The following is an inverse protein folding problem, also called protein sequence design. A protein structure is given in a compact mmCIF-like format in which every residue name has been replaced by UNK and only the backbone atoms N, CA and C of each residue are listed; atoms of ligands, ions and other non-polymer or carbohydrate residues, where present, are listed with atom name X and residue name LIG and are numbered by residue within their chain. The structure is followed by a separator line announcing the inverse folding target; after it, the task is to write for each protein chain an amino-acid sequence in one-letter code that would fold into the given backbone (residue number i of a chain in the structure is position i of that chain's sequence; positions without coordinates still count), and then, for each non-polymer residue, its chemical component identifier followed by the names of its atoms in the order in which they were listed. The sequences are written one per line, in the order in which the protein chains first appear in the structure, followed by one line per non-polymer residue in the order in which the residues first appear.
data_IF_337072641240
#
_entry.id   IF_337072641240
#
_cell.length_a   1.000
_cell.length_b   1.000
_cell.length_c   1.000
_cell.angle_alpha   90.00
_cell.angle_beta   90.00
_cell.angle_gamma   90.00
#
_symmetry.space_group_name_H-M   'P 1'
#
loop_
_entity.id
_entity.type
_entity.pdbx_description
1 polymer ?
#
# COMPACT_ATOMS: atom_id res chain seq x y z
N UNK A 1 -15.09 -19.78 2.49
CA UNK A 1 -14.83 -18.75 1.20
C UNK A 1 -13.58 -18.65 0.99
N UNK A 2 -12.73 -18.43 0.43
CA UNK A 2 -11.45 -17.86 -0.03
C UNK A 2 -11.54 -16.31 -0.62
N UNK A 3 -10.73 -15.66 0.44
CA UNK A 3 -10.91 -14.04 0.05
C UNK A 3 -9.86 -13.66 -0.48
N UNK A 4 -9.57 -12.79 -1.81
CA UNK A 4 -8.21 -12.62 -2.21
C UNK A 4 -8.20 -10.86 -2.18
N UNK A 5 -7.23 -10.14 -2.05
CA UNK A 5 -6.99 -8.78 -2.25
C UNK A 5 -6.10 -8.72 -3.72
N UNK A 6 -5.97 -7.86 -4.59
CA UNK A 6 -5.20 -7.66 -5.31
C UNK A 6 -4.76 -6.33 -5.24
N UNK A 7 -3.61 -5.75 -5.05
CA UNK A 7 -2.98 -4.39 -5.29
C UNK A 7 -1.93 -4.19 -5.47
N UNK A 8 -2.03 -2.82 -6.11
CA UNK A 8 -0.38 -2.29 -6.41
C UNK A 8 0.05 -1.85 -5.20
N UNK A 9 1.51 -1.97 -5.10
CA UNK A 9 2.59 -2.18 -4.33
C UNK A 9 2.62 -0.40 -4.37
N UNK A 10 2.41 0.52 -3.10
CA UNK A 10 2.27 1.66 -2.84
C UNK A 10 3.70 2.09 -1.76
N UNK A 11 3.73 3.46 -2.52
CA UNK A 11 5.03 4.03 -1.27
C UNK A 11 4.26 4.63 -0.26
N UNK A 12 4.80 4.52 1.59
CA UNK A 12 4.40 4.60 2.56
C UNK A 12 2.63 4.16 2.28
N UNK A 13 1.87 3.51 2.27
CA UNK A 13 0.40 2.95 2.16
C UNK A 13 -0.35 3.68 3.60
N UNK A 14 -1.16 4.48 3.22
CA UNK A 14 -2.31 4.62 4.18
C UNK A 14 -2.76 3.53 5.06
N UNK A 15 -3.51 3.79 5.90
CA UNK A 15 -4.47 2.76 7.00
C UNK A 15 -4.86 1.87 6.55
N UNK A 16 -5.93 2.05 5.42
CA UNK A 16 -6.97 1.32 4.11
C UNK A 16 -6.53 0.37 4.01
N UNK A 17 -4.90 0.56 3.56
CA UNK A 17 -4.24 -0.52 2.84
C UNK A 17 -3.72 -1.63 3.12
N UNK A 18 -3.62 -1.71 4.61
CA UNK A 18 -3.77 -2.61 5.76
C UNK A 18 -4.83 -2.80 5.99
N UNK A 19 -5.43 -2.54 6.04
CA UNK A 19 -7.32 -3.08 6.41
C UNK A 19 -7.66 -3.89 5.44
N UNK A 20 -7.33 -3.41 4.42
CA UNK A 20 -8.08 -4.42 3.28
C UNK A 20 -7.21 -5.87 3.24
N UNK A 21 -5.77 -5.26 3.33
CA UNK A 21 -5.13 -6.49 3.62
C UNK A 21 -5.19 -7.78 4.63
N UNK A 22 -5.79 -7.01 5.80
CA UNK A 22 -5.98 -7.53 6.87
C UNK A 22 -7.42 -8.80 6.64
N UNK A 23 -8.20 -8.16 6.10
CA UNK A 23 -9.71 -8.45 5.44
C UNK A 23 -9.59 -9.82 4.58
N UNK A 24 -8.73 -10.30 4.25
CA UNK A 24 -8.34 -11.54 2.98
C UNK A 24 -7.52 -12.52 2.97
N UNK A 25 -7.58 -13.50 3.03
CA UNK A 25 -7.11 -15.01 3.02
C UNK A 25 -5.56 -14.73 2.25
N UNK A 26 -5.76 -14.27 1.37
CA UNK A 26 -4.52 -13.86 0.49
C UNK A 26 -4.35 -12.57 -0.13
N UNK A 27 -3.30 -11.75 -0.16
CA UNK A 27 -2.94 -10.99 -0.66
C UNK A 27 -1.84 -10.83 -2.01
N UNK A 28 -2.41 -10.42 -2.76
CA UNK A 28 -1.42 -10.14 -4.04
C UNK A 28 -0.75 -8.73 -4.24
N UNK A 29 0.66 -9.11 -4.58
CA UNK A 29 0.79 -7.56 -5.25
C UNK A 29 0.75 -7.63 -6.46
N UNK A 30 0.15 -6.50 -7.25
CA UNK A 30 0.08 -6.59 -8.53
C UNK A 30 0.95 -5.43 -9.06
N UNK A 31 2.17 -6.08 -9.63
CA UNK A 31 3.59 -4.87 -9.90
C UNK A 31 3.72 -4.81 -11.26
N UNK A 32 2.88 -6.27 -11.82
CA UNK A 32 2.86 -6.59 -13.39
C UNK A 32 2.69 -5.71 -14.48
N UNK A 33 2.00 -4.72 -13.79
CA UNK A 33 1.11 -3.43 -14.88
C UNK A 33 1.79 -2.10 -14.99
N UNK A 34 1.34 -1.20 -15.82
CA UNK A 34 1.95 -0.42 -15.91
C UNK A 34 1.95 1.14 -14.69
N UNK A 35 3.11 1.14 -14.78
CA UNK A 35 3.47 2.67 -13.69
C UNK A 35 2.17 3.68 -14.12
N UNK A 36 1.96 4.33 -13.34
CA UNK A 36 1.58 5.51 -13.29
C UNK A 36 2.01 6.60 -12.68
N UNK A 37 2.39 7.85 -13.26
CA UNK A 37 3.15 8.75 -12.66
C UNK A 37 2.48 9.89 -11.55
N UNK A 38 3.03 9.98 -10.52
CA UNK A 38 2.76 11.05 -9.59
C UNK A 38 1.32 10.52 -8.80
N UNK A 39 1.18 8.88 -9.02
CA UNK A 39 0.13 7.97 -8.37
C UNK A 39 0.50 7.64 -6.83
N UNK A 40 -0.24 6.82 -6.49
CA UNK A 40 -0.17 6.33 -4.50
C UNK A 40 1.38 5.58 -4.63
N UNK A 41 1.90 4.51 -6.26
CA UNK A 41 2.86 3.77 -6.35
C UNK A 41 4.44 4.66 -5.70
N UNK A 42 4.21 6.14 -6.01
CA UNK A 42 5.45 6.21 -5.81
C UNK A 42 5.31 7.71 -4.67
N UNK A 43 4.27 7.81 -4.26
CA UNK A 43 3.90 9.29 -2.95
C UNK A 43 2.68 8.60 -2.04
N UNK A 44 2.96 9.41 -1.11
CA UNK A 44 2.11 9.40 -0.07
C UNK A 44 2.39 10.64 0.62
N UNK A 45 0.97 10.98 1.53
CA UNK A 45 0.95 12.23 2.54
C UNK A 45 1.77 11.63 3.48
N UNK A 46 2.60 12.42 4.37
CA UNK A 46 2.75 12.70 5.73
C UNK A 46 1.98 14.10 6.13
N UNK A 47 2.02 13.71 8.19
CA UNK A 47 1.55 15.10 8.32
C UNK A 47 2.84 15.85 9.18
N UNK A 48 3.30 17.09 8.59
CA UNK A 48 3.87 18.09 9.21
C UNK A 48 3.61 18.80 10.50
N UNK A 49 3.90 19.52 11.34
CA UNK A 49 3.45 20.90 11.87
C UNK A 49 3.19 21.65 11.46
N UNK A 50 3.08 21.76 10.14
CA UNK A 50 2.79 22.68 8.72
C UNK A 50 1.26 21.98 8.30
N UNK A 51 0.85 21.00 8.38
CA UNK A 51 -0.39 20.41 7.91
C UNK A 51 0.25 19.31 6.77
N UNK A 52 -0.57 18.55 5.89
CA UNK A 52 0.26 17.50 5.43
C UNK A 52 0.68 17.65 4.17
N UNK A 53 2.04 16.89 3.93
CA UNK A 53 2.42 17.21 2.72
C UNK A 53 2.20 15.62 1.97
N UNK A 54 3.06 15.94 0.60
CA UNK A 54 3.30 14.44 -0.44
C UNK A 54 4.82 14.26 0.07
N UNK A 55 5.04 13.13 0.34
CA UNK A 55 6.61 12.93 -0.55
C UNK A 55 6.46 12.35 -1.47
N UNK A 56 7.61 12.08 -2.52
CA UNK A 56 7.23 11.98 -3.58
C UNK A 56 8.72 11.02 -3.91
N UNK A 57 8.73 9.94 -4.45
CA UNK A 57 9.83 9.21 -4.83
C UNK A 57 10.41 9.58 -5.66
N UNK A 58 11.47 10.26 -6.59
CA UNK A 58 11.97 10.87 -7.74
C UNK A 58 12.30 9.32 -8.32
N UNK A 59 11.62 8.93 -9.53
CA UNK A 59 11.70 7.73 -10.67
C UNK A 59 12.53 8.18 -12.18
N UNK A 60 13.15 7.48 -12.39
CA UNK A 60 13.54 7.64 -13.61
C UNK A 60 12.46 7.21 -14.88
N UNK A 61 11.95 8.30 -15.43
CA UNK A 61 10.37 7.85 -16.56
C UNK A 61 11.08 8.77 -18.05
N UNK A 62 12.08 9.33 -17.96
CA UNK A 62 12.67 9.72 -19.22
C UNK A 62 12.68 8.72 -20.44
N UNK A 63 11.99 9.11 -20.92
CA UNK A 63 11.89 8.48 -22.54
C UNK A 63 11.29 6.75 -22.21
N UNK A 64 10.63 6.77 -21.27
CA UNK A 64 9.47 5.57 -20.66
C UNK A 64 8.52 5.68 -20.41
N UNK A 65 8.03 4.96 -21.45
CA UNK A 65 6.21 5.59 -20.95
C UNK A 65 5.87 4.47 -20.09
N UNK A 66 5.53 3.57 -20.83
CA UNK A 66 5.42 1.86 -20.62
C UNK A 66 5.66 1.07 -19.86
N UNK A 67 7.01 1.42 -18.88
CA UNK A 67 7.55 0.68 -17.99
C UNK A 67 6.18 0.33 -17.21
N UNK A 68 6.59 -0.90 -16.80
CA UNK A 68 5.44 -1.55 -15.70
C UNK A 68 6.39 -1.45 -14.07
N UNK A 69 5.29 -1.26 -13.12
CA UNK A 69 5.61 -1.07 -12.06
C UNK A 69 6.97 -1.99 -11.72
N UNK A 70 7.61 -3.04 -12.01
CA UNK A 70 7.97 -3.69 -11.18
C UNK A 70 9.91 -3.02 -11.86
N UNK A 71 9.71 -2.72 -13.28
CA UNK A 71 10.61 -1.97 -13.79
C UNK A 71 10.97 -0.53 -13.60
N UNK A 72 10.50 0.33 -12.80
CA UNK A 72 10.61 1.57 -12.39
C UNK A 72 12.21 1.52 -11.50
N UNK A 73 12.86 2.24 -11.93
CA UNK A 73 14.27 2.77 -11.23
C UNK A 73 13.49 3.90 -10.75
N UNK A 74 14.38 4.04 -9.32
CA UNK A 74 13.94 5.27 -8.61
C UNK A 74 15.49 5.98 -8.75
N UNK A 75 15.90 7.25 -8.72
CA UNK A 75 16.45 8.49 -9.37
C UNK A 75 17.10 9.11 -8.24
N UNK A 76 18.16 8.48 -7.96
CA UNK A 76 19.30 8.55 -6.47
C UNK A 76 19.75 9.72 -6.57
N UNK A 77 19.97 10.33 -7.80
CA UNK A 77 20.33 11.99 -8.26
C UNK A 77 19.46 13.30 -7.38
N UNK A 78 18.47 13.00 -6.56
CA UNK A 78 17.20 13.81 -6.29
C UNK A 78 17.27 14.05 -4.73
N UNK A 79 18.51 13.81 -4.00
CA UNK A 79 18.88 13.58 -2.44
C UNK A 79 17.87 12.93 -1.80
N UNK A 80 17.67 11.81 -2.55
CA UNK A 80 16.56 10.45 -2.10
C UNK A 80 17.22 9.06 -1.48
N UNK A 81 16.93 9.01 -0.03
CA UNK A 81 16.28 8.73 0.89
C UNK A 81 16.57 9.87 1.81
N UNK A 82 17.29 10.81 1.65
CA UNK A 82 17.69 11.08 2.77
C UNK A 82 16.90 12.50 3.02
N UNK A 83 16.66 12.97 1.94
CA UNK A 83 15.37 14.28 2.36
C UNK A 83 13.92 13.74 2.72
N UNK A 84 13.60 12.36 2.64
CA UNK A 84 12.17 11.74 2.99
C UNK A 84 12.60 11.57 4.41
N UNK A 85 13.70 11.10 4.90
CA UNK A 85 14.55 10.86 6.22
C UNK A 85 14.16 12.04 6.94
N UNK A 86 14.79 12.83 6.22
CA UNK A 86 15.10 14.22 7.36
C UNK A 86 13.84 14.55 7.62
N UNK A 87 12.45 15.00 6.99
CA UNK A 87 11.45 15.22 6.49
C UNK A 87 10.43 14.37 7.79
N UNK A 88 10.76 12.75 8.31
CA UNK A 88 10.10 12.11 8.79
C UNK A 88 10.52 11.97 10.04
N UNK A 89 11.88 12.19 10.65
CA UNK A 89 12.09 12.79 11.75
C UNK A 89 12.07 14.18 12.38
N UNK A 90 11.83 15.22 11.61
CA UNK A 90 11.32 16.61 11.69
C UNK A 90 10.18 16.76 12.13
N UNK A 91 9.01 15.37 10.91
CA UNK A 91 7.53 15.54 11.65
C UNK A 91 7.41 14.99 12.96
N UNK A 92 8.14 13.58 12.95
CA UNK A 92 7.63 12.69 13.61
C UNK A 92 8.62 12.18 15.34
N UNK A 93 9.38 12.88 15.34
CA UNK A 93 10.52 12.63 16.26
C UNK A 93 10.44 12.80 17.64
N UNK A 94 9.11 13.40 18.06
CA UNK A 94 8.03 14.18 19.06
C UNK A 94 6.86 13.06 19.46
N UNK A 95 6.67 12.40 18.27
CA UNK A 95 5.97 11.30 18.28
C UNK A 95 6.16 10.20 19.60
N UNK A 96 5.00 10.03 20.36
CA UNK A 96 5.51 8.63 21.78
C UNK A 96 6.01 7.43 21.04
N UNK A 97 6.15 7.10 19.82
CA UNK A 97 6.19 5.77 19.49
C UNK A 97 7.47 5.65 18.39
N UNK A 98 7.98 7.38 18.53
CA UNK A 98 8.88 7.29 17.33
C UNK A 98 10.37 6.63 17.02
N UNK A 99 11.07 6.64 18.16
CA UNK A 99 12.09 5.69 18.47
C UNK A 99 11.85 4.68 18.18
N UNK A 100 10.32 3.99 18.68
CA UNK A 100 10.41 2.52 18.57
C UNK A 100 10.51 1.68 17.27
N UNK A 101 10.04 2.63 15.95
CA UNK A 101 9.78 2.18 14.45
C UNK A 101 10.60 2.55 13.50
N UNK A 102 11.41 3.80 14.24
CA UNK A 102 11.89 4.70 13.32
C UNK A 102 12.93 4.07 12.50
N UNK A 103 13.94 3.74 13.16
CA UNK A 103 15.25 2.64 12.50
C UNK A 103 14.87 1.90 11.95
N UNK A 104 14.64 1.10 12.13
CA UNK A 104 13.54 -0.36 10.59
C UNK A 104 13.32 0.65 9.59
N UNK A 105 12.28 1.64 9.30
CA UNK A 105 11.82 2.35 8.45
C UNK A 105 13.03 2.70 7.79
N UNK A 106 13.61 3.71 8.34
CA UNK A 106 14.91 4.08 7.86
C UNK A 106 16.18 3.37 7.06
N UNK A 107 16.61 2.63 8.03
CA UNK A 107 17.24 1.53 7.44
C UNK A 107 16.80 0.68 6.26
N UNK A 108 15.55 0.46 6.02
CA UNK A 108 14.98 0.24 4.53
C UNK A 108 15.19 1.13 3.62
N UNK A 109 15.12 1.72 4.47
CA UNK A 109 14.80 3.47 2.94
C UNK A 109 16.45 3.68 2.41
N UNK A 110 17.11 3.20 3.63
CA UNK A 110 18.96 3.56 3.28
C UNK A 110 19.49 2.20 2.48
N UNK A 111 18.85 1.38 1.75
CA UNK A 111 19.15 0.13 1.16
C UNK A 111 19.69 0.50 -0.04
N UNK A 112 18.96 1.77 -0.36
CA UNK A 112 19.07 2.03 -1.90
C UNK A 112 19.08 0.99 -3.17
N UNK A 113 17.47 0.69 -2.49
CA UNK A 113 17.00 -0.45 -3.25
C UNK A 113 16.91 0.23 -5.44
N UNK A 114 17.15 -0.68 -6.40
CA UNK A 114 17.29 0.08 -7.39
C UNK A 114 15.88 0.40 -8.18
N UNK A 115 14.69 -0.74 -7.81
CA UNK A 115 13.71 -0.77 -7.97
C UNK A 115 12.62 0.19 -7.35
N UNK A 116 11.47 0.63 -8.02
CA UNK A 116 10.81 1.18 -6.94
C UNK A 116 9.76 0.28 -6.23
N UNK A 117 9.60 -0.88 -6.65
CA UNK A 117 8.45 -1.91 -6.45
C UNK A 117 9.16 -2.42 -5.24
N UNK A 118 10.67 -3.19 -5.57
CA UNK A 118 11.35 -3.73 -4.12
C UNK A 118 11.48 -2.80 -3.00
N UNK A 119 11.60 -1.67 -3.30
CA UNK A 119 11.57 -0.61 -1.88
C UNK A 119 10.40 -0.42 -0.90
N UNK A 120 9.02 -0.38 -2.22
CA UNK A 120 7.65 -0.03 -1.61
C UNK A 120 7.31 -1.54 -1.00
N UNK A 121 7.63 -2.82 -1.45
CA UNK A 121 7.27 -3.95 -1.50
C UNK A 121 7.91 -4.19 0.15
N UNK A 122 9.29 -4.06 0.14
CA UNK A 122 9.86 -4.10 1.85
C UNK A 122 9.09 -3.27 2.83
N UNK A 123 8.91 -1.98 2.18
CA UNK A 123 8.33 -0.93 3.29
C UNK A 123 7.20 -1.63 3.78
N UNK A 124 5.92 -2.30 2.92
CA UNK A 124 4.97 -2.69 3.31
C UNK A 124 4.83 -3.81 4.15
N UNK A 125 5.90 -4.67 3.97
CA UNK A 125 6.32 -5.94 4.70
C UNK A 125 6.60 -5.69 5.91
N UNK A 126 7.67 -4.89 6.10
CA UNK A 126 7.77 -4.23 7.54
C UNK A 126 6.60 -3.52 7.60
N UNK A 127 5.88 -2.87 7.34
CA UNK A 127 4.47 -2.40 8.12
C UNK A 127 3.55 -3.11 8.71
N UNK A 128 3.35 -4.37 7.77
CA UNK A 128 2.84 -5.66 7.51
C UNK A 128 3.05 -5.98 9.09
N UNK A 129 4.69 -6.42 9.18
CA UNK A 129 5.06 -7.05 10.08
C UNK A 129 4.77 -6.42 11.73
N UNK A 130 5.15 -4.87 11.84
CA UNK A 130 4.83 -4.00 12.67
C UNK A 130 3.27 -4.16 13.18
N UNK A 131 2.09 -4.03 12.31
CA UNK A 131 0.83 -4.32 12.75
C UNK A 131 0.52 -5.72 12.92
N UNK A 132 1.73 -6.49 13.08
CA UNK A 132 1.22 -7.74 13.35
C UNK A 132 0.33 -8.77 12.59
N UNK A 133 0.33 -8.25 11.15
CA UNK A 133 -0.67 -8.81 9.88
C UNK A 133 0.20 -10.10 9.34
N UNK A 134 -0.85 -11.14 9.61
CA UNK A 134 -0.38 -12.37 9.28
C UNK A 134 -0.67 -13.05 7.64
N UNK A 135 -1.82 -12.60 7.26
CA UNK A 135 -2.05 -12.34 5.72
C UNK A 135 -1.01 -13.04 4.86
N UNK A 136 -1.05 -13.86 4.28
CA UNK A 136 -0.13 -14.62 3.35
C UNK A 136 -0.07 -13.74 2.04
N UNK A 137 0.93 -13.33 1.41
CA UNK A 137 1.52 -12.37 0.33
C UNK A 137 1.82 -13.64 -1.10
N UNK A 138 1.16 -12.77 -2.09
CA UNK A 138 1.41 -13.82 -3.35
C UNK A 138 1.97 -12.73 -4.33
N UNK A 139 2.66 -12.76 -5.53
CA UNK A 139 3.03 -11.94 -6.33
C UNK A 139 2.83 -12.23 -7.31
N UNK A 140 1.99 -11.63 -8.22
CA UNK A 140 1.98 -11.34 -9.74
C UNK A 140 2.52 -12.02 -10.80
N UNK A 141 3.98 -11.28 -10.33
CA UNK A 141 4.63 -11.89 -11.79
C UNK A 141 5.11 -13.49 -10.99
N UNK A 142 4.59 -13.91 -9.93
CA UNK A 142 5.14 -15.65 -9.68
C UNK A 142 3.83 -16.28 -10.69
N UNK A 143 2.78 -15.84 -10.36
CA UNK A 143 1.44 -16.36 -10.91
C UNK A 143 0.96 -16.05 -12.67
N UNK A 144 1.90 -15.41 -13.15
CA UNK A 144 1.77 -15.05 -14.90
C UNK A 144 0.54 -15.28 -14.85
N UNK A 145 -0.38 -13.74 -14.48
CA UNK A 145 -1.63 -14.38 -15.33
C UNK A 145 -2.22 -14.02 -16.59
N UNK A 146 -2.93 -14.70 -17.10
CA UNK A 146 -3.33 -13.94 -18.65
C UNK A 146 -4.53 -12.42 -18.47
N UNK A 147 -4.34 -12.09 -19.77
CA UNK A 147 -4.97 -11.08 -20.01
C UNK A 147 -4.69 -9.55 -19.64
N UNK A 148 -5.89 -8.43 -19.58
CA UNK A 148 -5.25 -7.29 -18.85
C UNK A 148 -6.99 -7.17 -18.08
N UNK A 149 -6.27 -5.62 -17.15
CA UNK A 149 -7.48 -5.42 -16.44
C UNK A 149 -8.64 -6.77 -15.61
N UNK A 150 -9.68 -6.37 -15.73
CA UNK A 150 -10.19 -7.29 -14.80
C UNK A 150 -10.33 -8.95 -15.53
N UNK A 151 -9.59 -8.76 -16.69
CA UNK A 151 -9.34 -10.66 -17.10
C UNK A 151 -8.63 -11.09 -16.73
N UNK A 152 -6.90 -10.59 -16.10
CA UNK A 152 -5.98 -10.41 -15.45
C UNK A 152 -6.14 -10.50 -14.34
N UNK A 153 -7.13 -9.88 -13.02
CA UNK A 153 -7.58 -9.79 -11.71
C UNK A 153 -8.52 -11.05 -11.59
N UNK A 154 -9.10 -11.73 -12.97
CA UNK A 154 -9.55 -13.06 -12.34
C UNK A 154 -9.28 -14.22 -12.44
N UNK A 155 -8.07 -13.91 -14.00
CA UNK A 155 -6.85 -15.25 -13.97
C UNK A 155 -6.17 -15.18 -12.46
N UNK A 156 -5.63 -14.41 -11.84
CA UNK A 156 -5.07 -14.46 -10.63
C UNK A 156 -5.79 -15.05 -9.67
N UNK A 157 -7.21 -14.58 -9.44
CA UNK A 157 -8.52 -15.07 -8.51
C UNK A 157 -8.31 -16.50 -8.54
N UNK A 158 -8.82 -16.86 -9.81
CA UNK A 158 -8.58 -18.39 -10.18
C UNK A 158 -7.18 -19.23 -9.79
N UNK A 159 -5.91 -19.22 -10.64
CA UNK A 159 -4.71 -19.82 -9.88
C UNK A 159 -4.35 -19.52 -8.38
N UNK A 160 -5.23 -18.84 -7.65
CA UNK A 160 -5.51 -19.03 -6.50
C UNK A 160 -6.50 -19.85 -5.48
N UNK A 161 -7.32 -20.29 -6.41
CA UNK A 161 -8.61 -21.23 -6.08
C UNK A 161 -9.37 -20.15 -4.88
N UNK A 162 -9.58 -18.80 -5.12
CA UNK A 162 -10.59 -17.81 -4.87
C UNK A 162 -11.63 -18.20 -5.32
N UNK A 163 -12.32 -17.74 -4.37
CA UNK A 163 -14.44 -17.81 -4.15
C UNK A 163 -14.74 -16.45 -4.30
N UNK A 164 -13.75 -15.06 -3.80
CA UNK A 164 -14.32 -14.08 -3.49
C UNK A 164 -13.01 -13.35 -3.96
N UNK A 165 -13.64 -11.99 -4.60
CA UNK A 165 -12.02 -10.74 -4.89
C UNK A 165 -12.98 -9.91 -4.27
N UNK A 166 -12.09 -9.20 -2.82
CA UNK A 166 -12.04 -8.00 -1.87
C UNK A 166 -11.92 -6.59 -3.19
N UNK A 167 -12.23 -6.07 -3.40
CA UNK A 167 -12.03 -4.82 -4.56
C UNK A 167 -11.98 -3.19 -4.10
N UNK A 168 -10.60 -2.82 -3.98
CA UNK A 168 -11.05 -1.16 -3.79
C UNK A 168 -11.96 -0.64 -4.39
N UNK A 169 -13.07 0.03 -3.85
CA UNK A 169 -14.20 0.87 -4.50
C UNK A 169 -13.91 1.55 -5.88
N UNK A 170 -12.94 2.03 -6.18
CA UNK A 170 -12.19 2.72 -7.14
C UNK A 170 -12.38 1.61 -8.26
N UNK A 171 -12.26 0.76 -8.10
CA UNK A 171 -12.45 -0.58 -9.29
C UNK A 171 -13.88 -0.75 -9.94
N UNK A 172 -14.94 -0.40 -9.38
CA UNK A 172 -16.38 -0.98 -9.34
C UNK A 172 -16.51 -1.16 -10.53
N UNK A 173 -16.71 0.06 -11.56
CA UNK A 173 -16.96 1.09 -13.03
C UNK A 173 -16.72 -0.15 -14.00
N UNK A 174 -15.21 -0.85 -13.53
CA UNK A 174 -15.18 -1.55 -14.92
C UNK A 174 -15.11 -2.81 -14.49
N UNK A 175 -15.80 -3.43 -13.12
CA UNK A 175 -15.69 -4.66 -12.65
C UNK A 175 -17.07 -5.05 -12.55
N UNK A 176 -18.23 -4.59 -12.28
CA UNK A 176 -19.75 -4.88 -11.94
C UNK A 176 -20.44 -5.48 -13.21
N UNK A 177 -19.36 -5.52 -14.68
CA UNK A 177 -19.33 -5.85 -16.18
C UNK A 177 -18.71 -6.74 -16.02
N UNK A 178 -17.70 -7.42 -15.14
CA UNK A 178 -16.53 -8.40 -15.96
C UNK A 178 -17.45 -9.62 -16.14
N UNK A 179 -17.38 -9.97 -17.36
CA UNK A 179 -17.47 -11.77 -17.79
C UNK A 179 -17.03 -12.67 -17.18
N UNK A 180 -15.43 -12.52 -16.98
CA UNK A 180 -14.15 -13.18 -16.67
C UNK A 180 -14.49 -13.60 -15.06
N UNK A 181 -15.05 -12.99 -14.14
CA UNK A 181 -15.09 -13.50 -12.90
C UNK A 181 -16.97 -14.19 -13.18
N UNK A 182 -17.62 -13.58 -13.79
CA UNK A 182 -19.07 -14.17 -13.61
C UNK A 182 -19.04 -15.84 -14.45
N UNK A 183 -17.84 -15.78 -15.58
CA UNK A 183 -17.72 -17.43 -16.11
C UNK A 183 -16.79 -18.03 -15.09
N UNK A 184 -16.08 -17.41 -14.32
CA UNK A 184 -15.54 -18.28 -13.27
C UNK A 184 -16.06 -18.64 -12.10
N UNK A 185 -16.96 -18.14 -11.72
CA UNK A 185 -17.72 -18.44 -10.49
C UNK A 185 -17.40 -17.52 -9.49
N UNK A 186 -16.75 -16.47 -9.56
CA UNK A 186 -15.94 -15.94 -8.80
C UNK A 186 -16.61 -14.61 -7.90
N UNK A 187 -17.19 -14.42 -7.55
CA UNK A 187 -17.72 -13.05 -6.22
C UNK A 187 -16.68 -11.77 -6.07
N UNK A 188 -17.51 -10.53 -6.30
CA UNK A 188 -16.99 -9.58 -6.57
C UNK A 188 -17.50 -8.49 -5.59
N UNK A 189 -16.64 -8.06 -4.23
CA UNK A 189 -17.31 -7.53 -3.38
C UNK A 189 -16.36 -6.20 -3.44
N UNK A 190 -16.71 -5.03 -2.48
CA UNK A 190 -15.68 -3.56 -2.51
C UNK A 190 -15.49 -3.16 -1.43
N UNK A 191 -14.41 -3.23 -1.14
CA UNK A 191 -14.07 -3.05 0.20
C UNK A 191 -14.35 -1.28 0.55
N UNK A 192 -15.04 -1.48 1.58
CA UNK A 192 -15.43 -0.09 2.49
C UNK A 192 -14.80 0.21 3.77
N UNK A 193 -14.30 0.94 3.85
CA UNK A 193 -13.26 1.11 4.72
C UNK A 193 -13.45 2.37 5.31
N UNK A 194 -14.45 2.92 6.92
CA UNK A 194 -14.07 4.13 7.44
C UNK A 194 -13.02 4.54 8.31
N UNK A 195 -12.23 5.66 7.81
CA UNK A 195 -10.95 6.16 8.48
C UNK A 195 -11.46 6.46 9.98
N UNK A 196 -10.52 5.88 10.80
CA UNK A 196 -10.53 6.02 12.27
C UNK A 196 -10.24 7.24 12.72
N UNK A 197 -10.51 7.86 13.86
CA UNK A 197 -10.17 9.37 14.43
C UNK A 197 -9.15 8.64 15.37
N UNK A 198 -7.92 8.93 14.78
CA UNK A 198 -7.02 8.37 16.69
C UNK A 198 -6.15 10.40 16.51
N UNK A 199 -5.15 9.75 18.13
CA UNK A 199 -4.59 11.06 18.46
C UNK A 199 -3.40 11.28 17.17
N UNK A 200 -3.42 12.41 17.11
CA UNK A 200 -1.75 12.96 16.28
C UNK A 200 -1.04 13.65 16.90
N UNK A 201 0.18 13.54 16.52
CA UNK A 201 0.89 14.97 16.98
C UNK A 201 0.78 16.17 15.92
N UNK A 202 1.25 17.26 15.91
CA UNK A 202 0.85 18.53 15.08
C UNK A 202 -0.34 19.27 14.62
N UNK A 203 -1.53 19.60 15.42
CA UNK A 203 -2.38 19.99 15.90
C UNK A 203 -4.04 18.99 15.27
N UNK A 204 -4.60 19.70 14.34
CA UNK A 204 -6.13 19.03 14.14
C UNK A 204 -5.51 17.94 13.42
N UNK A 205 -6.41 16.47 13.52
CA UNK A 205 -6.53 15.53 12.82
C UNK A 205 -6.80 15.54 11.38
N UNK A 206 -5.94 15.04 10.78
CA UNK A 206 -5.66 14.68 9.62
C UNK A 206 -5.83 13.61 8.93
N UNK A 207 -7.48 13.50 8.25
CA UNK A 207 -7.14 11.53 7.80
C UNK A 207 -6.63 11.09 6.58
N UNK A 208 -6.58 10.41 6.16
CA UNK A 208 -5.60 9.29 4.94
C UNK A 208 -4.17 9.41 4.92
N UNK A 209 -3.77 9.79 6.27
CA UNK A 209 -1.66 9.69 6.07
C UNK A 209 -1.20 8.56 6.42
N UNK A 210 -0.01 8.61 5.87
CA UNK A 210 0.50 7.20 5.67
C UNK A 210 0.48 6.34 6.90
N UNK A 211 0.55 5.22 6.68
CA UNK A 211 0.19 4.12 7.96
C UNK A 211 1.74 4.67 9.00
N UNK A 212 2.80 5.17 8.60
CA UNK A 212 3.78 5.54 9.38
C UNK A 212 3.29 7.11 10.73
N UNK A 213 2.45 7.31 10.50
CA UNK A 213 1.74 8.56 11.44
C UNK A 213 0.84 7.73 12.18
N UNK A 214 -0.05 6.68 12.11
CA UNK A 214 -0.79 6.22 12.92
C UNK A 214 0.60 5.40 14.15
N UNK A 215 1.49 4.19 13.10
CA UNK A 215 2.23 3.63 13.94
C UNK A 215 3.38 4.63 15.17
N UNK A 216 3.47 6.19 14.58
CA UNK A 216 4.39 6.77 15.43
C UNK A 216 3.76 7.24 16.49
N UNK A 217 2.17 7.80 16.26
CA UNK A 217 1.24 8.07 17.01
C UNK A 217 0.52 7.27 18.30
N UNK A 218 0.42 5.81 17.36
CA UNK A 218 -0.47 4.77 18.50
C UNK A 218 -0.05 3.69 18.73
N UNK A 219 1.52 3.49 18.74
CA UNK A 219 2.20 2.55 18.70
C UNK A 219 1.55 1.06 18.29
N UNK A 220 1.61 0.14 19.10
CA UNK A 220 0.96 -1.51 19.49
C UNK A 220 -0.35 -1.31 19.21
N UNK A 221 -1.02 -0.05 19.53
CA UNK A 221 -2.69 0.09 19.42
C UNK A 221 -2.80 0.42 18.13
N UNK A 222 -1.97 0.33 16.76
CA UNK A 222 -2.42 0.65 15.48
C UNK A 222 -3.01 -0.33 14.95
N UNK A 223 -3.12 -1.40 15.11
CA UNK A 223 -3.92 -2.53 14.49
C UNK A 223 -5.53 -2.63 14.79
N UNK A 224 -5.21 -2.17 16.98
CA UNK A 224 -6.80 -2.06 17.05
C UNK A 224 -7.47 -1.12 16.54
N UNK A 225 -6.88 0.42 16.47
CA UNK A 225 -7.43 1.30 15.85
C UNK A 225 -7.87 1.18 14.41
N UNK A 226 -6.80 0.55 13.62
CA UNK A 226 -7.25 -0.16 12.15
C UNK A 226 -8.24 -0.62 11.83
N UNK A 227 -8.42 -1.69 12.97
CA UNK A 227 -9.81 -2.81 12.95
C UNK A 227 -10.75 -1.84 12.92
N UNK A 228 -11.18 -0.71 13.88
CA UNK A 228 -12.48 0.40 14.09
C UNK A 228 -13.00 0.90 12.88
N UNK A 229 -12.31 0.89 11.69
CA UNK A 229 -12.29 0.74 10.09
C UNK A 229 -13.26 -0.09 9.14
N UNK A 230 -13.21 -1.58 9.60
CA UNK A 230 -13.63 -2.16 8.99
C UNK A 230 -15.31 -2.05 9.70
N UNK A 231 -15.73 -2.56 8.21
CA UNK A 231 -17.35 -2.66 8.84
C UNK A 231 -17.43 -4.11 9.07
N UNK A 232 -18.51 -3.89 10.53
CA UNK A 232 -18.69 -5.38 10.74
C UNK A 232 -19.58 -5.90 9.96
N UNK A 233 -19.60 -6.75 9.12
CA UNK A 233 -20.17 -7.75 8.22
C UNK A 233 -21.49 -8.49 9.18
#
# INVERSE_FOLDING_TARGET
MKKIAIMQPTYLPWLGYFALMESVDIFVFLDSVQFSKRSWQQRNMIKTHSGPIWLTIPVMTKGKRDQLIRGVNIDYSRKFPKNHIDILVQSYQKSPFFNEYADEIIKIMEQKKTSLSSLTIDLILLFRNLLNINTPISYSTELSPNGVKDEMLASLCYQLDANEYISPIGAKEYLDDSKFFRELNIGIKYFEYNHPKYNQINGEFAPYMSIVDLLFNAGKDSLSILRQGLKSE
#
